data_IF_383386645882
#
_entry.id   IF_383386645882
#
_cell.length_a   1.000
_cell.length_b   1.000
_cell.length_c   1.000
_cell.angle_alpha   90.00
_cell.angle_beta   90.00
_cell.angle_gamma   90.00
#
_symmetry.space_group_name_H-M   'P 1'
#
loop_
_entity.id
_entity.type
_entity.pdbx_description
1 polymer ?
#
# COMPACT_ATOMS: atom_id res chain seq x y z
N UNK A 1 21.38 4.68 1.93
CA UNK A 1 20.13 4.96 1.89
C UNK A 1 19.15 4.94 3.18
N UNK A 2 18.32 6.25 3.68
CA UNK A 2 17.76 6.80 4.33
C UNK A 2 15.97 6.40 4.19
N UNK A 3 15.73 5.30 4.93
CA UNK A 3 14.74 4.45 5.23
C UNK A 3 13.35 5.52 6.39
N UNK A 4 12.04 5.47 5.66
CA UNK A 4 11.46 5.87 6.90
C UNK A 4 9.93 5.27 6.93
N UNK A 5 9.27 5.58 8.23
CA UNK A 5 8.29 4.24 7.98
C UNK A 5 7.16 5.55 8.34
N UNK A 6 6.03 5.74 7.95
CA UNK A 6 4.93 6.94 7.96
C UNK A 6 3.76 6.09 8.97
N UNK A 7 3.51 6.90 9.81
CA UNK A 7 2.30 6.22 10.75
C UNK A 7 0.78 7.30 10.85
N UNK A 8 -0.44 6.79 10.35
CA UNK A 8 -1.69 7.96 11.30
C UNK A 8 -2.41 6.82 11.20
N UNK A 9 -3.79 7.00 12.16
CA UNK A 9 -4.95 6.31 11.54
C UNK A 9 -5.59 7.13 10.61
N UNK A 10 -5.48 5.75 9.52
CA UNK A 10 -6.24 5.72 8.34
C UNK A 10 -7.92 5.86 8.86
N UNK A 11 -8.54 7.17 8.27
CA UNK A 11 -9.88 7.73 8.46
C UNK A 11 -11.23 6.74 7.33
N UNK A 12 -12.40 7.40 7.75
CA UNK A 12 -13.32 6.64 6.74
C UNK A 12 -13.36 7.30 5.38
N UNK A 13 -12.85 8.54 5.49
CA UNK A 13 -12.74 9.57 4.06
C UNK A 13 -11.64 9.27 3.28
N UNK A 14 -11.51 8.32 2.03
CA UNK A 14 -10.67 8.46 1.45
C UNK A 14 -9.50 9.76 1.02
N UNK A 15 -10.27 10.76 0.95
CA UNK A 15 -9.66 11.98 -0.19
C UNK A 15 -9.04 12.52 1.30
N UNK A 16 -9.72 12.43 2.65
CA UNK A 16 -8.63 12.80 3.69
C UNK A 16 -7.21 12.17 4.18
N UNK A 17 -7.42 10.87 3.67
CA UNK A 17 -6.47 10.03 3.64
C UNK A 17 -4.95 9.98 2.69
N UNK A 18 -5.64 10.54 1.39
CA UNK A 18 -4.69 10.77 0.12
C UNK A 18 -4.12 12.06 1.01
N UNK A 19 -4.80 13.01 1.54
CA UNK A 19 -3.83 14.66 1.68
C UNK A 19 -3.23 13.85 2.63
N UNK A 20 -3.28 13.39 3.56
CA UNK A 20 -2.30 12.90 4.59
C UNK A 20 -1.38 12.82 3.90
N UNK A 21 -1.71 11.08 3.50
CA UNK A 21 -0.33 10.70 2.61
C UNK A 21 0.62 11.61 2.07
N UNK A 22 0.26 12.11 0.91
CA UNK A 22 0.46 13.14 0.10
C UNK A 22 1.52 14.26 1.15
N UNK A 23 1.02 14.78 2.40
CA UNK A 23 2.02 15.46 3.27
C UNK A 23 2.94 14.91 3.93
N UNK A 24 2.81 13.48 4.46
CA UNK A 24 3.91 12.37 5.03
C UNK A 24 5.30 11.71 4.01
N UNK A 25 5.08 11.90 2.87
CA UNK A 25 5.70 11.56 1.26
C UNK A 25 6.29 13.28 1.75
N UNK A 26 5.51 14.48 1.34
CA UNK A 26 6.66 16.21 1.33
C UNK A 26 7.31 15.96 2.58
N UNK A 27 7.31 15.63 4.00
CA UNK A 27 8.06 15.73 5.04
C UNK A 27 9.02 14.85 5.06
N UNK A 28 8.68 13.61 4.66
CA UNK A 28 10.02 12.21 4.45
C UNK A 28 11.07 12.94 3.13
N UNK A 29 10.29 13.17 1.98
CA UNK A 29 11.34 13.72 0.82
C UNK A 29 12.16 14.97 1.57
N UNK A 30 12.09 16.11 2.05
CA UNK A 30 12.48 17.09 2.64
C UNK A 30 13.35 16.85 3.87
N UNK A 31 13.71 15.05 4.43
CA UNK A 31 14.30 14.92 5.19
C UNK A 31 15.17 13.92 4.27
N UNK A 32 15.37 13.94 3.38
CA UNK A 32 16.33 13.30 2.10
C UNK A 32 16.15 11.45 2.46
N UNK A 33 15.01 11.41 2.53
CA UNK A 33 14.55 9.84 2.93
C UNK A 33 14.38 9.36 1.81
N UNK A 34 14.70 8.05 0.68
CA UNK A 34 15.22 7.46 0.00
C UNK A 34 14.07 5.87 -0.44
N UNK A 35 14.01 5.72 1.05
CA UNK A 35 12.58 4.64 0.75
C UNK A 35 11.31 5.04 1.92
N UNK A 36 10.44 4.92 1.63
CA UNK A 36 9.01 5.46 2.42
C UNK A 36 8.19 4.98 2.44
N UNK A 37 7.91 4.00 3.63
CA UNK A 37 6.76 3.08 3.67
C UNK A 37 5.51 3.31 4.36
N UNK A 38 4.24 3.67 3.98
CA UNK A 38 3.17 3.87 4.54
C UNK A 38 2.45 2.83 5.31
N UNK A 39 1.09 3.21 6.15
CA UNK A 39 0.78 1.86 6.47
C UNK A 39 0.04 1.05 5.31
N UNK A 40 -0.70 -0.29 5.67
CA UNK A 40 -1.83 -1.03 5.08
C UNK A 40 -3.39 0.00 5.00
N UNK A 41 -3.61 -0.49 3.84
CA UNK A 41 -5.53 -0.42 3.80
C UNK A 41 -5.67 0.93 3.79
N UNK A 42 -5.09 2.02 2.97
CA UNK A 42 -4.58 3.40 3.13
C UNK A 42 -5.94 4.50 2.24
N UNK A 43 -7.14 3.80 1.73
CA UNK A 43 -8.21 4.20 1.03
C UNK A 43 -9.73 4.30 2.33
N UNK A 44 -9.62 3.64 3.04
CA UNK A 44 -10.91 3.96 3.96
C UNK A 44 -10.47 2.84 4.69
N UNK A 45 -10.88 3.22 6.44
CA UNK A 45 -10.76 2.17 7.51
C UNK A 45 -11.84 2.66 8.29
N UNK A 46 -12.55 2.20 9.21
CA UNK A 46 -13.82 2.46 9.92
C UNK A 46 -13.81 1.27 10.95
N UNK A 47 -14.12 1.22 12.69
CA UNK A 47 -13.64 0.02 13.42
C UNK A 47 -15.05 -1.01 13.51
N UNK A 48 -16.12 0.46 12.98
CA UNK A 48 -17.60 -0.34 13.09
C UNK A 48 -18.09 -0.96 11.61
N UNK A 49 -17.47 -0.90 10.49
CA UNK A 49 -17.59 -1.31 9.99
C UNK A 49 -16.21 -2.00 8.84
N UNK A 50 -15.93 -3.34 8.98
CA UNK A 50 -14.85 -4.04 8.75
C UNK A 50 -14.46 -4.06 7.25
N UNK A 51 -16.00 -4.18 6.58
CA UNK A 51 -15.92 -4.01 4.94
C UNK A 51 -15.22 -3.01 4.12
N UNK A 52 -15.26 -1.37 4.92
CA UNK A 52 -15.00 -0.14 3.92
C UNK A 52 -13.99 -0.40 3.57
N UNK A 53 -12.84 -0.79 3.67
CA UNK A 53 -11.69 -0.84 2.69
C UNK A 53 -12.12 -1.34 1.31
N UNK A 54 -12.81 -2.75 1.56
CA UNK A 54 -13.26 -3.26 0.17
C UNK A 54 -14.46 -2.36 -0.62
N UNK A 55 -15.35 -1.89 0.01
CA UNK A 55 -16.05 -1.09 -0.09
C UNK A 55 -15.89 0.33 -1.20
N UNK A 56 -14.75 0.64 -0.70
CA UNK A 56 -13.68 1.94 -1.01
C UNK A 56 -13.25 1.40 -2.06
N UNK A 57 -12.78 0.27 -2.30
CA UNK A 57 -11.67 0.29 -3.11
C UNK A 57 -11.59 0.68 -4.78
N UNK A 58 -10.48 1.12 -5.18
CA UNK A 58 -10.35 2.23 -6.24
C UNK A 58 -9.66 1.72 -6.79
N UNK A 59 -9.44 1.78 -8.67
CA UNK A 59 -8.52 1.35 -9.48
C UNK A 59 -7.18 2.25 -9.21
N UNK A 60 -6.28 1.48 -9.68
CA UNK A 60 -4.61 1.51 -9.53
C UNK A 60 -4.73 2.73 -10.40
N UNK A 61 -5.74 3.47 -11.65
CA UNK A 61 -5.64 4.67 -12.19
C UNK A 61 -6.81 5.92 -11.06
N UNK A 62 -7.27 5.21 -10.17
CA UNK A 62 -8.03 6.23 -9.83
C UNK A 62 -7.47 7.50 -9.04
N UNK A 63 -8.23 8.38 -8.58
CA UNK A 63 -7.96 9.74 -7.89
C UNK A 63 -7.22 9.41 -6.17
N UNK A 64 -7.16 8.49 -5.90
CA UNK A 64 -6.53 8.14 -4.18
C UNK A 64 -4.94 8.07 -5.13
N UNK A 65 -4.66 7.34 -5.81
CA UNK A 65 -3.19 6.99 -6.18
C UNK A 65 -2.77 8.10 -6.81
N UNK A 66 -3.58 8.63 -7.90
CA UNK A 66 -3.62 9.71 -8.67
C UNK A 66 -2.90 10.62 -7.80
N UNK A 67 -3.45 11.36 -6.81
CA UNK A 67 -3.25 12.24 -5.55
C UNK A 67 -1.17 11.84 -5.48
N UNK A 68 -0.79 10.82 -4.76
CA UNK A 68 0.08 10.03 -4.52
C UNK A 68 1.11 10.34 -5.68
N UNK A 69 0.54 9.80 -6.92
CA UNK A 69 1.57 9.54 -7.49
C UNK A 69 1.95 11.52 -7.82
N UNK A 70 1.23 12.04 -8.09
CA UNK A 70 1.64 13.57 -8.57
C UNK A 70 1.94 14.09 -7.29
N UNK A 71 2.56 13.60 -6.02
CA UNK A 71 3.03 14.07 -4.96
C UNK A 71 4.79 13.55 -5.40
N UNK A 72 4.53 12.24 -5.62
CA UNK A 72 5.69 11.38 -5.95
C UNK A 72 6.46 11.33 -7.12
N UNK A 73 6.09 12.61 -8.32
CA UNK A 73 6.78 13.18 -9.19
C UNK A 73 7.61 14.04 -8.58
N UNK A 74 7.38 14.78 -7.44
CA UNK A 74 8.24 15.78 -7.11
C UNK A 74 9.58 15.92 -6.37
N UNK A 75 10.07 14.63 -6.39
CA UNK A 75 11.20 13.84 -5.72
C UNK A 75 11.44 12.50 -6.46
N UNK A 76 12.86 11.97 -5.80
CA UNK A 76 13.08 10.79 -5.87
C UNK A 76 12.66 10.20 -5.52
N UNK A 77 12.28 10.26 -4.24
CA UNK A 77 12.14 9.10 -3.16
C UNK A 77 10.88 8.03 -3.78
N UNK A 78 11.14 6.89 -3.42
CA UNK A 78 10.41 5.78 -3.60
C UNK A 78 9.45 5.41 -1.90
N UNK A 79 8.20 5.53 -2.15
CA UNK A 79 6.94 5.55 -1.75
C UNK A 79 6.57 3.75 -2.10
N UNK A 80 6.44 3.39 -0.87
CA UNK A 80 5.18 1.93 -0.67
C UNK A 80 4.08 2.01 0.20
N UNK A 81 2.98 1.43 -0.31
CA UNK A 81 1.84 1.61 -0.06
C UNK A 81 1.27 0.55 -0.42
N UNK A 82 -0.32 0.26 0.13
CA UNK A 82 -1.25 -0.70 0.22
C UNK A 82 -2.59 -0.06 -0.20
N UNK A 83 -2.81 -0.49 -1.26
CA UNK A 83 -4.73 -0.40 -1.32
C UNK A 83 -5.66 -1.36 -1.73
N UNK A 84 -6.66 -1.29 -1.50
CA UNK A 84 -7.89 -2.47 -1.89
C UNK A 84 -8.09 -1.86 -3.67
N UNK A 85 -8.05 -2.84 -4.54
CA UNK A 85 -8.18 -2.93 -5.62
C UNK A 85 -9.39 -3.72 -6.08
N UNK A 86 -10.40 -3.35 -6.66
CA UNK A 86 -11.55 -4.12 -7.16
C UNK A 86 -11.04 -5.26 -8.08
N UNK A 87 -11.06 -6.54 -7.42
CA UNK A 87 -10.95 -7.63 -8.41
C UNK A 87 -12.55 -8.07 -8.98
N UNK A 88 -13.66 -8.96 -8.30
CA UNK A 88 -14.41 -9.33 -9.17
C UNK A 88 -16.29 -8.38 -8.25
N UNK A 89 -17.34 -8.71 -8.64
CA UNK A 89 -17.91 -7.77 -7.99
C UNK A 89 -17.80 -8.10 -6.34
N UNK A 90 -18.14 -7.08 -5.52
CA UNK A 90 -17.74 -7.24 -4.04
C UNK A 90 -16.58 -7.65 -3.09
N UNK A 91 -15.33 -7.61 -4.37
CA UNK A 91 -14.43 -8.23 -4.09
C UNK A 91 -13.49 -7.31 -4.52
N UNK A 92 -12.42 -7.91 -3.89
CA UNK A 92 -10.85 -7.01 -3.90
C UNK A 92 -9.68 -7.30 -3.81
N UNK A 93 -8.49 -7.05 -4.48
CA UNK A 93 -6.82 -7.42 -3.78
C UNK A 93 -6.51 -6.31 -3.04
N UNK A 94 -5.91 -6.87 -1.84
CA UNK A 94 -5.14 -5.90 -1.21
C UNK A 94 -3.89 -5.85 -1.83
N UNK A 95 -3.41 -4.90 -2.30
CA UNK A 95 -2.53 -4.63 -3.57
C UNK A 95 -0.88 -3.38 -3.19
N UNK A 96 -0.13 -3.79 -3.12
CA UNK A 96 1.33 -3.20 -2.35
C UNK A 96 1.50 -2.66 -3.75
N UNK A 97 1.46 -1.32 -3.82
CA UNK A 97 2.23 -0.48 -4.79
C UNK A 97 3.17 0.46 -4.48
N UNK A 98 4.78 0.27 -5.23
CA UNK A 98 5.79 1.26 -5.15
C UNK A 98 5.99 1.92 -6.04
N UNK A 99 5.78 3.35 -5.63
CA UNK A 99 5.47 4.61 -6.36
C UNK A 99 7.06 5.20 -6.62
N UNK A 100 8.17 5.58 -8.05
CA UNK A 100 9.14 6.42 -7.70
C UNK A 100 8.76 7.34 -9.37
N UNK A 101 8.57 8.34 -8.79
CA UNK A 101 9.08 9.86 -9.93
C UNK A 101 7.33 9.83 -10.80
N UNK A 102 6.73 9.66 -10.05
CA UNK A 102 5.02 9.54 -11.01
C UNK A 102 4.33 8.29 -11.30
N UNK A 103 5.49 7.32 -11.46
CA UNK A 103 5.14 5.99 -12.30
C UNK A 103 4.76 4.82 -11.00
N UNK A 104 4.27 3.50 -11.26
CA UNK A 104 4.01 2.65 -10.48
C UNK A 104 4.93 1.63 -10.85
N UNK A 105 6.06 1.28 -10.81
CA UNK A 105 7.26 0.68 -10.68
C UNK A 105 7.22 -0.68 -10.25
N UNK A 106 6.25 -0.87 -8.89
CA UNK A 106 6.40 -2.35 -8.95
C UNK A 106 4.78 -2.49 -8.22
N UNK A 107 4.60 -3.52 -8.12
CA UNK A 107 2.26 -4.18 -7.57
C UNK A 107 2.50 -5.16 -7.01
N UNK A 108 2.25 -5.47 -5.99
CA UNK A 108 2.31 -6.99 -5.40
C UNK A 108 0.68 -7.35 -4.91
N UNK A 109 -0.53 -8.28 -4.93
CA UNK A 109 -1.08 -8.53 -4.41
C UNK A 109 -0.90 -9.40 -3.08
N UNK A 110 -1.23 -9.05 -1.83
CA UNK A 110 -1.01 -10.09 -0.88
C UNK A 110 -1.10 -11.75 -0.91
N UNK A 111 -0.18 -12.31 -0.73
CA UNK A 111 -0.61 -13.62 -1.26
C UNK A 111 -1.30 -14.12 0.06
N UNK A 112 -0.87 -13.99 1.37
CA UNK A 112 -1.65 -14.52 2.46
C UNK A 112 -2.56 -13.33 3.72
N UNK A 113 -3.74 -13.75 3.11
CA UNK A 113 -4.36 -13.30 3.90
C UNK A 113 -4.79 -13.44 5.09
N UNK A 114 -5.09 -12.65 5.96
CA UNK A 114 -5.45 -12.62 7.66
C UNK A 114 -7.00 -13.60 8.05
N UNK A 115 -6.76 -14.45 8.19
CA UNK A 115 -8.34 -15.48 8.71
C UNK A 115 -7.98 -15.77 9.95
N UNK A 116 -8.34 -15.26 10.96
CA UNK A 116 -7.28 -15.32 12.48
C UNK A 116 -8.36 -14.51 13.61
N UNK A 117 -9.04 -15.46 14.56
CA UNK A 117 -9.69 -14.66 15.43
C UNK A 117 -11.55 -14.07 14.61
N UNK A 118 -11.74 -12.82 15.31
CA UNK A 118 -12.65 -12.53 14.51
C UNK A 118 -12.77 -12.16 12.95
N UNK A 119 -11.22 -11.90 13.00
CA UNK A 119 -11.05 -11.40 11.13
C UNK A 119 -11.05 -12.45 10.03
N UNK A 120 -12.00 -12.36 8.83
CA UNK A 120 -12.04 -13.06 7.87
C UNK A 120 -11.45 -12.59 6.61
N UNK A 121 -10.21 -11.72 6.42
CA UNK A 121 -9.92 -11.33 5.19
C UNK A 121 -10.47 -12.03 4.26
N UNK A 122 -10.41 -12.86 3.93
CA UNK A 122 -10.69 -13.57 3.03
C UNK A 122 -11.87 -13.79 2.61
N UNK A 123 -13.13 -13.44 3.09
CA UNK A 123 -14.46 -13.14 3.21
C UNK A 123 -14.46 -11.91 1.85
N UNK A 124 -14.02 -10.76 1.66
CA UNK A 124 -13.80 -10.38 0.81
C UNK A 124 -12.61 -9.52 -0.14
N UNK A 125 -11.07 -10.26 0.74
CA UNK A 125 -10.38 -10.24 -0.56
C UNK A 125 -9.54 -11.38 -0.44
N UNK A 126 -9.42 -11.36 -2.19
CA UNK A 126 -9.15 -11.91 -3.20
C UNK A 126 -7.28 -12.21 -3.01
N UNK A 127 -6.75 -13.28 -2.49
CA UNK A 127 -5.02 -13.77 -2.70
C UNK A 127 -4.69 -13.40 -3.70
N UNK A 128 -3.61 -12.84 -3.50
CA UNK A 128 -2.56 -13.07 -5.02
C UNK A 128 -1.86 -14.37 -5.13
N UNK A 129 -1.59 -14.81 -6.59
CA UNK A 129 -1.06 -15.55 -6.79
C UNK A 129 0.55 -15.32 -7.48
N UNK A 130 1.22 -14.56 -6.92
CA UNK A 130 2.27 -14.13 -7.87
C UNK A 130 3.66 -13.59 -7.11
N UNK A 131 4.55 -14.26 -6.60
CA UNK A 131 5.60 -13.32 -5.47
C UNK A 131 5.79 -11.68 -5.94
N UNK A 132 6.31 -11.28 -5.14
CA UNK A 132 6.66 -9.77 -5.86
C UNK A 132 7.77 -9.54 -6.18
N UNK A 133 8.11 -8.48 -7.52
CA UNK A 133 9.43 -8.23 -7.92
C UNK A 133 10.16 -7.75 -6.88
N UNK A 134 11.82 -8.34 -6.65
CA UNK A 134 12.30 -7.65 -6.08
C UNK A 134 12.56 -5.57 -6.99
N UNK A 135 12.30 -4.74 -5.75
CA UNK A 135 12.41 -3.24 -5.83
C UNK A 135 13.95 -3.15 -6.09
N UNK A 136 14.04 -1.83 -6.96
CA UNK A 136 15.81 -1.23 -6.70
C UNK A 136 15.35 -0.14 -6.07
N UNK A 137 16.09 0.21 -5.01
CA UNK A 137 16.39 1.56 -4.38
C UNK A 137 17.94 2.21 -4.02
N UNK A 138 18.10 2.59 -4.79
CA UNK A 138 19.78 2.77 -4.71
C UNK A 138 20.68 1.88 -4.75
N UNK A 139 21.03 1.12 -5.63
CA UNK A 139 21.17 -0.05 -5.75
C UNK A 139 21.47 -0.94 -4.95
N UNK A 140 20.13 -0.91 -3.87
CA UNK A 140 20.09 -2.04 -3.03
C UNK A 140 18.68 -2.51 -3.38
N UNK A 141 18.40 -4.40 -3.44
CA UNK A 141 16.90 -4.73 -3.84
C UNK A 141 16.37 -4.83 -2.37
N UNK A 142 15.28 -4.80 -2.83
CA UNK A 142 14.28 -4.85 -1.80
C UNK A 142 13.10 -5.56 -1.97
N UNK A 143 12.90 -6.84 -1.05
CA UNK A 143 11.85 -7.71 -0.85
C UNK A 143 10.69 -6.45 -0.40
N UNK A 144 9.36 -7.27 -0.75
CA UNK A 144 8.25 -6.85 -0.86
C UNK A 144 7.04 -7.81 -0.43
N UNK A 145 6.79 -6.94 0.83
CA UNK A 145 5.75 -8.18 1.54
C UNK A 145 4.33 -7.04 2.17
N UNK A 146 2.95 -7.77 2.71
CA UNK A 146 2.51 -7.09 3.37
C UNK A 146 1.92 -7.51 4.82
N UNK A 147 1.67 -7.22 5.76
CA UNK A 147 1.55 -7.81 7.16
C UNK A 147 1.69 -9.28 7.77
N UNK A 148 0.40 -10.41 7.10
CA UNK A 148 0.66 -11.19 7.76
C UNK A 148 1.41 -12.02 6.65
N UNK A 149 1.65 -11.48 5.48
CA UNK A 149 2.87 -12.33 4.74
C UNK A 149 4.22 -12.65 5.27
N UNK A 150 4.40 -11.31 6.56
CA UNK A 150 5.82 -12.12 7.66
C UNK A 150 5.59 -13.07 7.78
N UNK A 151 4.74 -13.83 8.39
CA UNK A 151 4.42 -15.15 9.03
C UNK A 151 5.16 -16.28 8.25
N UNK A 152 5.48 -15.96 6.73
CA UNK A 152 6.00 -16.93 6.37
C UNK A 152 6.78 -16.48 5.51
N UNK A 153 7.84 -17.14 6.36
CA UNK A 153 9.42 -16.84 6.14
C UNK A 153 9.46 -17.72 4.54
N UNK A 154 9.12 -18.57 4.11
CA UNK A 154 9.16 -18.63 2.70
C UNK A 154 9.38 -17.97 1.45
N UNK A 155 8.61 -16.42 1.86
CA UNK A 155 8.46 -15.71 0.77
C UNK A 155 9.73 -15.12 1.15
N UNK A 156 10.36 -14.60 2.05
CA UNK A 156 11.80 -13.78 2.09
C UNK A 156 12.97 -14.77 1.68
N UNK A 157 12.93 -15.99 1.31
CA UNK A 157 14.03 -16.66 0.55
C UNK A 157 14.07 -16.91 -0.55
#
# INVERSE_FOLDING_TARGET
MLVAAGQFAVTSVWEKNAEICASLMAQAAENDVSLFVLPEALLARDDHDADLSVKSAQLLEGEFLGRLRRESKRNMMTTILTIHVPSTPGRAWNMLVALQAGNIVARYAKLHLYDAFAIQESRHVDAGNEIAPLLEVEGMKVGLMTCYDLRFPELAL
#
